data_IF_871711914641
#
_entry.id   IF_871711914641
#
_cell.length_a   1.000
_cell.length_b   1.000
_cell.length_c   1.000
_cell.angle_alpha   90.00
_cell.angle_beta   90.00
_cell.angle_gamma   90.00
#
_symmetry.space_group_name_H-M   'P 1'
#
loop_
_entity.id
_entity.type
_entity.pdbx_description
1 polymer ?
#
# COMPACT_ATOMS: atom_id res chain seq x y z
N UNK A 1 22.09 -0.32 -0.85
CA UNK A 1 21.56 0.05 -0.93
C UNK A 1 20.37 0.26 0.29
N UNK A 2 19.38 1.19 1.43
CA UNK A 2 19.11 1.27 2.24
C UNK A 2 17.50 0.71 1.91
N UNK A 3 16.70 -0.26 2.86
CA UNK A 3 16.06 -0.67 2.72
C UNK A 3 14.74 0.50 3.20
N UNK A 4 13.80 -0.18 2.41
CA UNK A 4 12.23 0.87 2.81
C UNK A 4 11.83 1.17 4.63
N UNK A 5 12.52 0.29 4.94
CA UNK A 5 12.18 0.30 6.25
C UNK A 5 13.10 1.71 7.31
N UNK A 6 14.31 1.61 6.88
CA UNK A 6 15.68 2.60 7.25
C UNK A 6 15.08 3.76 6.61
N UNK A 7 14.44 4.09 5.85
CA UNK A 7 14.16 4.92 5.51
C UNK A 7 13.01 6.04 5.64
N UNK A 8 12.33 5.14 5.90
CA UNK A 8 10.87 5.33 6.93
C UNK A 8 11.43 5.89 8.25
N UNK A 9 12.35 4.82 8.84
CA UNK A 9 12.81 5.49 10.40
C UNK A 9 13.42 6.66 9.96
N UNK A 10 14.39 6.91 9.11
CA UNK A 10 14.42 8.37 9.69
C UNK A 10 13.64 9.71 8.62
N UNK A 11 12.73 9.32 8.43
CA UNK A 11 11.79 10.53 8.10
C UNK A 11 10.75 10.56 9.43
N UNK A 12 10.58 9.85 9.80
CA UNK A 12 9.53 9.79 11.17
C UNK A 12 10.27 10.48 12.32
N UNK A 13 11.79 9.99 12.21
CA UNK A 13 13.18 10.57 13.56
C UNK A 13 12.80 12.01 13.14
N UNK A 14 12.94 12.18 11.94
CA UNK A 14 13.07 13.78 11.50
C UNK A 14 11.48 14.30 12.15
N UNK A 15 10.63 14.15 11.41
CA UNK A 15 9.23 14.66 11.94
C UNK A 15 8.80 15.09 13.27
N UNK A 16 9.25 13.74 13.73
CA UNK A 16 8.76 13.85 15.51
C UNK A 16 9.86 14.52 16.44
N UNK A 17 10.61 14.61 16.27
CA UNK A 17 11.67 15.38 16.82
C UNK A 17 11.63 16.82 17.48
N UNK A 18 10.79 17.58 16.52
CA UNK A 18 10.47 19.22 17.05
C UNK A 18 9.37 18.96 18.14
N UNK A 19 8.77 17.97 18.32
CA UNK A 19 7.48 17.86 18.61
C UNK A 19 7.77 17.24 20.76
N UNK A 20 8.82 16.30 20.40
CA UNK A 20 9.18 15.21 21.37
C UNK A 20 10.25 16.20 21.80
N UNK A 21 11.17 17.25 21.26
CA UNK A 21 11.98 18.80 22.36
C UNK A 21 11.01 19.04 22.65
N UNK A 22 9.71 19.81 22.68
CA UNK A 22 8.95 20.64 23.16
C UNK A 22 8.57 19.61 24.18
N UNK A 23 7.99 18.64 24.07
CA UNK A 23 7.97 17.87 25.63
C UNK A 23 8.55 17.63 26.57
N UNK A 24 9.67 17.64 26.10
CA UNK A 24 10.84 17.56 27.26
C UNK A 24 11.44 18.45 27.79
N UNK A 25 11.03 19.37 26.92
CA UNK A 25 11.86 21.06 27.43
C UNK A 25 10.57 21.42 28.74
N UNK A 26 9.06 20.86 28.63
CA UNK A 26 7.93 21.14 29.36
C UNK A 26 8.32 20.45 30.23
N UNK A 27 8.61 19.15 30.14
CA UNK A 27 8.56 18.29 31.45
C UNK A 27 9.54 18.76 32.40
N UNK A 28 11.03 19.17 31.46
CA UNK A 28 12.26 19.47 32.37
C UNK A 28 11.70 20.66 33.06
N UNK A 29 10.96 21.58 32.37
CA UNK A 29 10.77 23.13 33.34
C UNK A 29 9.62 22.55 34.74
N UNK A 30 8.49 22.22 34.30
CA UNK A 30 7.37 21.52 35.63
C UNK A 30 7.30 20.43 36.31
N UNK A 31 8.66 19.70 36.12
CA UNK A 31 8.50 18.41 36.41
C UNK A 31 7.16 17.32 36.14
N UNK A 32 5.95 17.93 35.36
CA UNK A 32 5.42 16.90 35.02
C UNK A 32 5.04 17.10 33.33
N UNK A 33 4.34 15.83 32.45
CA UNK A 33 4.44 15.93 31.44
C UNK A 33 2.94 16.64 31.22
N UNK A 34 2.64 17.77 31.57
CA UNK A 34 0.97 18.25 31.95
C UNK A 34 1.39 20.35 31.39
N UNK A 35 0.89 20.43 30.08
CA UNK A 35 0.74 22.23 29.89
C UNK A 35 -0.87 22.34 29.97
N UNK A 36 -0.84 23.53 29.65
CA UNK A 36 -2.08 24.22 30.26
C UNK A 36 -2.75 24.33 28.70
N UNK A 37 -4.12 24.36 28.21
CA UNK A 37 -4.80 24.40 27.01
C UNK A 37 -4.70 26.14 26.74
N UNK A 38 -4.55 26.51 25.91
CA UNK A 38 -4.27 28.16 25.82
C UNK A 38 -5.97 28.40 25.85
N UNK A 39 -6.63 27.43 25.04
CA UNK A 39 -8.17 27.89 24.56
C UNK A 39 -8.95 27.75 26.02
N UNK A 40 -9.05 26.77 26.87
CA UNK A 40 -9.76 26.54 27.14
C UNK A 40 -9.19 26.14 28.86
N UNK A 41 -7.91 26.43 28.94
CA UNK A 41 -7.44 26.56 30.27
C UNK A 41 -6.90 25.06 30.98
N UNK A 42 -7.64 24.23 30.87
CA UNK A 42 -7.54 22.85 31.05
C UNK A 42 -6.15 21.96 30.98
N UNK A 43 -6.07 21.43 32.36
CA UNK A 43 -4.48 20.58 32.31
C UNK A 43 -4.56 19.89 31.23
N UNK A 44 -3.92 19.32 30.23
CA UNK A 44 -3.40 18.44 29.25
C UNK A 44 -2.59 17.36 29.86
N UNK A 45 -2.82 16.44 30.44
CA UNK A 45 -1.33 15.46 30.26
C UNK A 45 -0.99 14.62 28.61
N UNK A 46 0.33 15.14 28.61
CA UNK A 46 1.29 14.63 27.43
C UNK A 46 1.90 13.07 27.56
N UNK A 47 1.42 12.27 26.83
CA UNK A 47 2.43 10.71 26.78
C UNK A 47 1.98 10.97 26.20
N UNK A 48 3.89 10.91 24.97
CA UNK A 48 3.99 10.27 23.78
C UNK A 48 4.52 8.91 23.98
N UNK A 49 4.48 7.75 23.11
CA UNK A 49 4.76 6.95 23.30
C UNK A 49 4.68 6.41 21.48
N UNK A 50 6.25 5.61 21.24
CA UNK A 50 6.59 5.40 20.30
C UNK A 50 5.76 3.78 20.31
N UNK A 51 4.31 3.44 19.26
CA UNK A 51 3.71 2.59 19.30
C UNK A 51 4.50 1.81 17.97
N UNK A 52 5.54 1.03 17.86
CA UNK A 52 6.13 0.14 16.87
C UNK A 52 5.22 -1.55 16.44
N UNK A 53 4.26 -0.87 15.94
CA UNK A 53 3.24 -2.08 15.12
C UNK A 53 3.99 -3.05 13.92
N UNK A 54 4.76 -3.69 14.48
CA UNK A 54 5.11 -5.07 13.55
C UNK A 54 3.50 -5.92 13.31
N UNK A 55 3.20 -6.09 12.11
CA UNK A 55 2.23 -6.87 11.49
C UNK A 55 2.87 -8.62 11.27
N UNK A 56 2.45 -9.20 11.93
CA UNK A 56 2.95 -10.74 11.83
C UNK A 56 1.57 -11.76 11.07
N UNK A 57 1.49 -11.21 9.82
CA UNK A 57 0.14 -11.99 9.39
C UNK A 57 0.22 -13.67 8.45
N UNK A 58 -0.56 -13.94 8.83
CA UNK A 58 -0.59 -15.56 8.10
C UNK A 58 -0.98 -15.50 6.96
N UNK A 59 -0.43 -15.52 5.64
CA UNK A 59 -1.00 -15.80 4.19
C UNK A 59 -0.99 -17.10 3.92
N UNK A 60 -0.65 -17.99 4.15
CA UNK A 60 -0.74 -19.42 4.16
C UNK A 60 -2.28 -19.79 3.25
N UNK A 61 -3.54 -19.39 3.46
CA UNK A 61 -4.80 -19.71 2.59
C UNK A 61 -4.50 -18.85 1.02
N UNK A 62 -3.73 -18.03 0.94
CA UNK A 62 -3.33 -17.05 -0.50
C UNK A 62 -1.63 -17.81 -1.02
N UNK A 63 -1.38 -18.43 -0.62
CA UNK A 63 0.44 -18.63 -0.96
C UNK A 63 0.38 -19.12 -2.05
N UNK A 64 -0.27 -19.62 -2.96
CA UNK A 64 -0.41 -19.52 -4.54
C UNK A 64 -0.10 -18.20 -5.14
N UNK A 65 -0.75 -17.49 -4.31
CA UNK A 65 -0.63 -15.59 -4.87
C UNK A 65 0.88 -15.35 -4.88
N UNK A 66 1.19 -15.64 -3.50
CA UNK A 66 2.42 -15.61 -3.09
C UNK A 66 3.66 -15.78 -3.63
N UNK A 67 3.71 -17.42 -4.08
CA UNK A 67 4.17 -18.24 -4.78
C UNK A 67 4.61 -17.74 -6.40
N UNK A 68 3.12 -17.23 -6.51
CA UNK A 68 3.05 -16.70 -8.43
C UNK A 68 3.72 -15.45 -8.04
N UNK A 69 3.87 -14.72 -7.08
CA UNK A 69 4.31 -13.36 -7.77
C UNK A 69 5.89 -13.24 -7.61
N UNK A 70 6.79 -14.44 -6.95
CA UNK A 70 8.42 -14.87 -7.28
C UNK A 70 8.25 -15.69 -8.66
N UNK A 71 7.17 -16.20 -9.07
CA UNK A 71 7.38 -16.68 -10.33
C UNK A 71 7.30 -15.68 -11.79
N UNK A 72 7.00 -14.21 -11.25
CA UNK A 72 6.83 -13.10 -12.19
C UNK A 72 4.98 -13.39 -12.92
N UNK A 73 4.42 -14.06 -11.81
CA UNK A 73 2.68 -14.27 -12.37
C UNK A 73 2.19 -13.79 -11.75
N UNK A 74 0.95 -13.39 -11.66
CA UNK A 74 -0.58 -12.84 -10.96
C UNK A 74 -1.22 -13.51 -11.02
N UNK A 75 -2.05 -14.09 -10.07
CA UNK A 75 -3.10 -14.87 -10.02
C UNK A 75 -4.79 -14.19 -9.10
N UNK A 76 -5.55 -14.80 -9.71
CA UNK A 76 -6.91 -14.49 -9.19
C UNK A 76 -7.76 -15.85 -9.02
N UNK A 77 -8.57 -15.47 -7.96
CA UNK A 77 -9.91 -16.67 -7.82
C UNK A 77 -10.84 -16.78 -8.42
N UNK A 78 -11.29 -17.52 -8.55
CA UNK A 78 -12.99 -17.83 -9.52
C UNK A 78 -13.81 -18.81 -8.42
N UNK A 79 -14.98 -18.44 -7.52
CA UNK A 79 -15.64 -19.12 -7.36
C UNK A 79 -16.43 -20.34 -7.65
N UNK A 80 -15.75 -21.37 -8.00
CA UNK A 80 -16.37 -22.48 -8.59
C UNK A 80 -18.21 -22.67 -8.53
N UNK A 81 -18.31 -22.41 -6.95
CA UNK A 81 -19.87 -22.80 -6.98
C UNK A 81 -20.38 -21.37 -8.15
N UNK A 82 -20.16 -20.30 -7.62
CA UNK A 82 -20.87 -18.85 -7.95
C UNK A 82 -20.43 -18.58 -9.21
N UNK A 83 -19.82 -18.94 -9.59
CA UNK A 83 -18.19 -17.86 -10.59
C UNK A 83 -17.99 -16.39 -10.30
N UNK A 84 -18.05 -15.87 -8.77
CA UNK A 84 -17.45 -15.08 -9.03
C UNK A 84 -15.89 -14.74 -8.68
N UNK A 85 -15.68 -13.61 -9.25
CA UNK A 85 -14.20 -13.70 -9.44
C UNK A 85 -13.53 -12.53 -8.62
N UNK A 86 -12.30 -13.13 -7.92
CA UNK A 86 -11.65 -12.00 -6.98
C UNK A 86 -10.50 -11.80 -7.37
N UNK A 87 -10.15 -10.29 -7.13
CA UNK A 87 -8.77 -9.72 -7.47
C UNK A 87 -8.70 -8.13 -6.04
N UNK A 88 -8.10 -8.63 -5.18
CA UNK A 88 -6.83 -9.53 -4.06
C UNK A 88 -7.81 -10.73 -4.38
N UNK A 89 -6.94 -12.25 -4.68
CA UNK A 89 -7.71 -13.81 -4.44
C UNK A 89 -7.80 -13.58 -3.34
N UNK A 90 -8.81 -14.16 -2.78
CA UNK A 90 -9.75 -14.42 -1.80
C UNK A 90 -10.04 -16.07 -1.74
N UNK A 91 -9.50 -16.53 -0.14
CA UNK A 91 -9.63 -17.98 -0.32
C UNK A 91 -11.03 -18.90 0.50
N UNK A 92 -12.01 -17.96 0.58
CA UNK A 92 -12.91 -18.28 0.52
C UNK A 92 -14.06 -17.29 -0.02
N UNK A 93 -15.15 -17.75 -1.13
CA UNK A 93 -15.99 -16.55 -1.28
C UNK A 93 -16.44 -16.25 -0.75
N UNK A 94 -16.68 -14.44 -0.73
CA UNK A 94 -17.38 -13.44 0.16
C UNK A 94 -18.78 -13.88 -0.06
N UNK A 95 -19.25 -13.64 -1.09
CA UNK A 95 -20.60 -14.18 -1.40
C UNK A 95 -21.38 -14.96 -1.32
N UNK A 96 -20.92 -16.50 -1.38
CA UNK A 96 -21.41 -17.89 -1.18
C UNK A 96 -20.86 -18.47 -0.20
N UNK A 97 -20.04 -17.68 0.18
CA UNK A 97 -19.44 -18.48 1.81
C UNK A 97 -18.55 -19.77 1.38
N UNK A 98 -18.42 -20.21 0.58
CA UNK A 98 -17.49 -21.85 -0.17
C UNK A 98 -15.92 -21.34 -0.04
N UNK A 99 -15.86 -22.46 -0.01
CA UNK A 99 -14.10 -22.43 -0.18
C UNK A 99 -14.08 -23.21 -1.51
N UNK A 100 -14.65 -23.69 -2.08
CA UNK A 100 -14.57 -24.10 -3.45
C UNK A 100 -14.07 -23.27 -4.31
N UNK A 101 -12.42 -22.66 -4.64
CA UNK A 101 -12.19 -21.48 -5.58
C UNK A 101 -10.92 -22.10 -6.25
N UNK A 102 -11.25 -21.54 -7.55
CA UNK A 102 -10.47 -22.25 -8.49
C UNK A 102 -9.31 -20.67 -8.53
N UNK A 103 -8.18 -21.17 -8.92
CA UNK A 103 -6.73 -20.21 -9.13
C UNK A 103 -6.81 -20.53 -10.50
N UNK A 104 -6.14 -19.24 -10.93
CA UNK A 104 -6.79 -18.75 -12.41
C UNK A 104 -5.19 -17.46 -12.55
N UNK A 105 -4.29 -17.80 -13.25
CA UNK A 105 -3.54 -16.89 -14.10
C UNK A 105 -4.24 -15.65 -14.61
N UNK A 106 -3.46 -14.06 -14.05
CA UNK A 106 -4.57 -13.48 -15.15
C UNK A 106 -3.85 -12.74 -16.49
N UNK A 107 -4.54 -12.22 -16.96
CA UNK A 107 -4.15 -11.55 -18.40
C UNK A 107 -3.22 -10.61 -18.37
N UNK A 108 -2.27 -10.82 -19.12
CA UNK A 108 -0.60 -9.42 -19.30
C UNK A 108 -1.13 -7.93 -19.58
N UNK A 109 -2.28 -7.82 -20.20
CA UNK A 109 -2.67 -6.40 -20.40
C UNK A 109 -3.93 -5.96 -19.93
N UNK A 110 -4.47 -5.12 -19.44
CA UNK A 110 -5.60 -4.58 -19.37
C UNK A 110 -6.19 -3.09 -19.57
N UNK A 111 -7.32 -2.37 -19.48
CA UNK A 111 -7.50 -1.22 -19.87
C UNK A 111 -7.42 -0.56 -18.80
N UNK A 112 -6.93 0.82 -18.80
CA UNK A 112 -6.95 2.33 -17.95
C UNK A 112 -8.67 2.47 -17.86
N UNK A 113 -8.86 2.65 -16.54
CA UNK A 113 -10.05 2.89 -16.23
C UNK A 113 -9.85 5.06 -15.74
N UNK A 114 -9.02 4.85 -15.34
CA UNK A 114 -8.51 6.16 -14.11
C UNK A 114 -7.14 5.66 -13.89
N UNK A 115 -7.17 6.97 -13.05
CA UNK A 115 -5.37 7.25 -12.44
C UNK A 115 -5.64 8.66 -12.00
N UNK A 116 -4.36 8.94 -10.70
CA UNK A 116 -4.16 10.22 -10.23
C UNK A 116 -2.95 9.64 -9.29
N UNK A 117 -2.81 11.24 -9.48
CA UNK A 117 -0.75 11.67 -8.87
C UNK A 117 -1.10 11.69 -7.24
N UNK A 118 -0.35 10.91 -7.09
CA UNK A 118 -0.14 10.54 -5.87
C UNK A 118 1.41 11.74 -5.06
N UNK A 119 0.94 13.22 -5.08
CA UNK A 119 1.85 14.27 -4.77
C UNK A 119 2.33 14.71 -2.94
N UNK A 120 1.39 14.30 -2.18
CA UNK A 120 1.06 14.15 -0.79
C UNK A 120 1.15 12.95 -0.38
N UNK A 121 2.39 12.32 -0.13
CA UNK A 121 2.65 10.76 -0.12
C UNK A 121 2.41 10.80 2.02
N UNK A 122 1.85 9.44 1.97
CA UNK A 122 2.35 8.67 3.34
C UNK A 122 4.00 8.81 3.65
N UNK A 123 4.25 8.95 5.21
CA UNK A 123 5.58 8.91 5.55
C UNK A 123 6.74 7.60 5.05
N UNK A 124 5.84 6.18 4.85
CA UNK A 124 6.10 5.05 4.42
C UNK A 124 6.52 5.19 2.95
N UNK A 125 6.03 6.02 2.25
CA UNK A 125 6.23 6.55 0.78
C UNK A 125 7.02 7.59 0.48
N UNK A 126 7.23 8.29 1.54
CA UNK A 126 7.94 10.14 1.26
C UNK A 126 9.24 9.83 0.53
N UNK A 127 9.94 8.76 0.09
CA UNK A 127 11.24 8.41 -0.27
C UNK A 127 10.59 8.07 -1.79
N UNK A 128 9.30 8.22 -2.30
CA UNK A 128 9.27 8.18 -3.53
C UNK A 128 9.49 9.43 -4.31
N UNK A 129 9.48 9.84 -5.34
CA UNK A 129 9.02 10.90 -6.29
C UNK A 129 7.44 10.78 -6.59
N UNK A 130 6.86 12.00 -6.64
CA UNK A 130 5.64 11.95 -7.51
C UNK A 130 5.27 10.50 -8.21
N UNK A 131 3.82 10.00 -7.99
CA UNK A 131 3.75 8.41 -8.01
C UNK A 131 2.25 8.54 -8.83
N UNK A 132 2.53 7.70 -9.82
CA UNK A 132 0.93 7.77 -10.78
C UNK A 132 0.39 6.23 -9.97
N UNK A 133 -0.91 6.70 -9.23
CA UNK A 133 -1.31 5.03 -9.28
C UNK A 133 -2.84 4.77 -10.15
N UNK A 134 -3.44 4.07 -10.26
CA UNK A 134 -4.72 3.88 -11.17
C UNK A 134 -5.23 2.50 -11.30
N UNK A 135 -6.32 2.53 -11.82
CA UNK A 135 -7.31 1.41 -11.60
C UNK A 135 -7.49 0.78 -13.30
N UNK A 136 -6.48 -0.81 -13.24
CA UNK A 136 -6.86 -1.08 -14.77
C UNK A 136 -7.91 -2.06 -14.45
N UNK A 137 -9.10 -2.38 -15.83
CA UNK A 137 -9.64 -3.10 -15.83
C UNK A 137 -8.99 -4.72 -16.58
N UNK A 138 -8.94 -5.55 -15.88
CA UNK A 138 -8.48 -6.61 -16.82
C UNK A 138 -9.62 -7.11 -17.63
N UNK A 139 -9.27 -8.00 -18.51
CA UNK A 139 -10.31 -9.12 -19.46
C UNK A 139 -10.59 -9.79 -18.81
N UNK A 140 -10.05 -10.61 -17.76
CA UNK A 140 -10.16 -11.44 -16.75
C UNK A 140 -11.36 -11.30 -15.81
N UNK A 141 -12.04 -9.75 -15.64
CA UNK A 141 -13.65 -9.33 -15.07
C UNK A 141 -13.44 -8.96 -13.84
N UNK A 142 -12.01 -8.51 -13.54
CA UNK A 142 -12.23 -7.42 -12.52
C UNK A 142 -11.14 -6.55 -12.52
N UNK A 143 -10.91 -5.56 -11.43
CA UNK A 143 -10.10 -4.26 -11.43
C UNK A 143 -8.84 -4.72 -11.03
N UNK A 144 -7.61 -4.06 -11.10
CA UNK A 144 -6.32 -3.89 -10.41
C UNK A 144 -5.71 -2.70 -10.35
N UNK A 145 -5.85 -2.01 -8.86
CA UNK A 145 -5.61 -0.63 -7.84
C UNK A 145 -3.92 -1.21 -8.01
N UNK A 146 -3.09 -0.87 -8.94
CA UNK A 146 -1.69 -0.91 -8.95
C UNK A 146 -0.94 0.88 -9.21
N UNK A 147 0.40 0.93 -9.25
CA UNK A 147 1.30 1.75 -9.79
C UNK A 147 1.58 1.61 -11.45
N UNK A 148 1.17 2.77 -11.60
CA UNK A 148 1.21 3.00 -13.62
C UNK A 148 2.92 3.83 -13.85
N UNK A 149 3.60 3.11 -14.50
CA UNK A 149 5.22 3.40 -14.74
C UNK A 149 4.95 4.57 -15.99
N UNK A 150 4.68 5.39 -16.05
CA UNK A 150 4.50 6.52 -17.04
C UNK A 150 4.17 8.03 -17.06
N UNK A 151 4.28 8.93 -17.62
CA UNK A 151 4.12 10.02 -17.38
C UNK A 151 2.91 10.33 -17.17
N UNK A 152 2.53 11.12 -16.30
CA UNK A 152 0.55 11.69 -16.17
C UNK A 152 -0.17 12.12 -17.45
N UNK A 153 0.98 13.35 -17.99
CA UNK A 153 0.47 13.85 -18.88
C UNK A 153 0.36 12.74 -20.36
N UNK A 154 0.56 11.50 -20.04
CA UNK A 154 0.22 10.55 -21.43
C UNK A 154 -0.92 9.80 -21.44
N UNK A 155 -1.24 9.72 -19.96
CA UNK A 155 -2.11 8.81 -19.85
C UNK A 155 -3.59 8.92 -20.19
N UNK A 156 -4.25 8.47 -20.30
CA UNK A 156 -5.86 8.61 -20.90
C UNK A 156 -6.63 7.14 -20.24
N UNK A 157 -7.97 7.39 -20.13
CA UNK A 157 -8.85 6.59 -19.81
C UNK A 157 -9.07 5.71 -21.50
N UNK A 158 -9.27 4.31 -21.20
CA UNK A 158 -9.17 3.21 -22.61
C UNK A 158 -8.02 3.33 -23.03
N UNK A 159 -6.83 3.79 -22.51
CA UNK A 159 -5.39 2.87 -23.00
C UNK A 159 -5.17 1.90 -22.34
N UNK A 160 -4.62 0.61 -23.37
CA UNK A 160 -3.93 -0.56 -22.42
C UNK A 160 -2.76 -0.24 -22.63
N UNK A 161 -2.64 -1.00 -21.06
CA UNK A 161 -1.65 -1.09 -20.37
C UNK A 161 -0.81 -2.79 -20.04
N UNK A 162 0.48 -2.89 -19.89
CA UNK A 162 1.05 -4.22 -19.71
C UNK A 162 1.69 -4.72 -17.99
N UNK A 163 1.12 -5.57 -17.64
CA UNK A 163 0.81 -5.79 -16.10
C UNK A 163 2.60 -6.49 -16.29
N UNK A 164 3.38 -6.00 -15.01
CA UNK A 164 4.41 -6.50 -15.12
C UNK A 164 4.32 -7.07 -13.50
N UNK A 165 5.42 -7.92 -13.11
CA UNK A 165 5.40 -8.33 -11.60
C UNK A 165 6.96 -9.04 -11.42
N UNK A 166 7.40 -8.57 -10.75
CA UNK A 166 8.49 -8.27 -10.22
C UNK A 166 8.94 -7.33 -9.08
N UNK A 167 10.40 -7.04 -8.96
CA UNK A 167 11.05 -5.80 -8.36
C UNK A 167 10.94 -4.49 -9.15
N UNK A 168 10.23 -3.58 -8.53
CA UNK A 168 9.87 -2.20 -9.34
C UNK A 168 11.07 -1.18 -8.87
N UNK A 169 11.63 -0.47 -9.89
CA UNK A 169 13.08 -0.05 -9.21
C UNK A 169 12.65 0.86 -8.02
N UNK A 170 13.84 1.08 -7.42
CA UNK A 170 13.54 1.37 -5.76
C UNK A 170 12.77 0.75 -4.77
N UNK A 171 12.08 -0.17 -4.86
CA UNK A 171 11.80 -0.85 -4.11
C UNK A 171 12.61 -2.15 -4.36
N UNK A 172 13.12 -3.30 -2.80
CA UNK A 172 13.72 -4.23 -2.31
C UNK A 172 12.82 -5.66 -2.48
N UNK A 173 11.27 -5.44 -2.89
CA UNK A 173 10.67 -6.39 -2.61
C UNK A 173 9.38 -6.76 -3.59
N UNK A 174 8.90 -7.71 -4.15
CA UNK A 174 8.49 -8.24 -5.10
C UNK A 174 7.13 -7.33 -5.41
N UNK A 175 6.25 -6.94 -6.16
CA UNK A 175 5.07 -6.42 -6.17
C UNK A 175 4.49 -6.33 -7.95
N UNK A 176 3.69 -5.63 -8.23
CA UNK A 176 2.82 -5.72 -9.65
C UNK A 176 3.03 -4.21 -9.98
N UNK A 177 3.06 -3.71 -10.88
CA UNK A 177 2.88 -2.40 -11.69
C UNK A 177 2.44 -2.63 -13.38
N UNK A 178 1.91 -1.62 -13.40
CA UNK A 178 1.62 -1.29 -15.43
C UNK A 178 2.23 -0.60 -15.74
N UNK A 179 2.58 -0.92 -16.95
CA UNK A 179 2.73 0.31 -18.01
C UNK A 179 2.77 0.54 -19.19
N UNK A 180 2.25 1.75 -19.99
CA UNK A 180 1.34 1.99 -21.07
C UNK A 180 2.11 0.87 -22.43
N UNK A 181 1.32 -0.08 -23.23
CA UNK A 181 1.98 -0.91 -24.38
C UNK A 181 2.56 -0.40 -25.49
#
# INVERSE_FOLDING_TARGET
MSTVVEKLREYLDRAEAEQIRQLDQLVAATGLPVYRDPKTGALIWVDVRELRLRFQLSVNRIAKFVEGLSQERLYYTVCRRCGARYFPPQADCPRCKSSDMEWREASREGELVTWTVINVKPASFAHNKDYVVGIVKMPDGFNVTAWIDADPSALRPGMRLRLLVGKRPGENYITYWFKPV
#
